data_IF_730111006610
#
_entry.id   IF_730111006610
#
_cell.length_a   1.000
_cell.length_b   1.000
_cell.length_c   1.000
_cell.angle_alpha   90.00
_cell.angle_beta   90.00
_cell.angle_gamma   90.00
#
_symmetry.space_group_name_H-M   'P 1'
#
loop_
_entity.id
_entity.type
_entity.pdbx_description
1 polymer ?
#
# COMPACT_ATOMS: atom_id res chain seq x y z
N UNK A 1 71.22 76.48 -7.97
CA UNK A 1 70.58 75.57 -9.19
C UNK A 1 70.00 74.40 -8.41
N UNK A 2 68.78 74.35 -8.32
CA UNK A 2 68.25 72.79 -7.72
C UNK A 2 67.24 72.63 -8.55
N UNK A 3 67.75 70.73 -9.00
CA UNK A 3 67.14 70.31 -10.17
C UNK A 3 65.50 69.47 -9.27
N UNK A 4 64.68 70.02 -9.57
CA UNK A 4 63.58 68.87 -8.78
C UNK A 4 63.16 68.21 -9.84
N UNK A 5 62.72 66.62 -9.39
CA UNK A 5 62.52 65.67 -10.10
C UNK A 5 61.05 64.99 -9.44
N UNK A 6 60.55 65.35 -10.32
CA UNK A 6 59.13 64.52 -9.86
C UNK A 6 58.69 63.26 -10.17
N UNK A 7 58.87 62.62 -8.98
CA UNK A 7 58.32 60.94 -8.94
C UNK A 7 56.66 61.15 -9.73
N UNK A 8 56.38 60.34 -10.88
CA UNK A 8 55.10 60.28 -11.13
C UNK A 8 54.73 59.30 -10.80
N UNK A 9 53.81 58.65 -9.55
CA UNK A 9 53.29 57.01 -9.12
C UNK A 9 52.18 56.33 -10.09
N UNK A 10 52.46 55.91 -11.12
CA UNK A 10 51.41 55.38 -11.71
C UNK A 10 50.47 54.36 -10.71
N UNK A 11 49.34 54.47 -10.30
CA UNK A 11 48.50 53.50 -9.77
C UNK A 11 48.08 53.03 -10.47
N UNK A 12 48.00 51.25 -10.77
CA UNK A 12 47.25 50.61 -10.88
C UNK A 12 46.43 50.03 -10.28
N UNK A 13 45.00 50.24 -11.05
CA UNK A 13 43.73 49.99 -10.43
C UNK A 13 43.15 48.35 -10.63
N UNK A 14 43.80 47.53 -9.81
CA UNK A 14 43.67 45.84 -10.17
C UNK A 14 41.75 45.85 -10.32
N UNK A 15 40.92 45.79 -11.23
CA UNK A 15 39.61 45.70 -11.50
C UNK A 15 39.37 44.28 -11.29
N UNK A 16 39.16 43.20 -9.80
CA UNK A 16 38.88 42.50 -9.77
C UNK A 16 37.66 42.51 -10.25
N UNK A 17 37.65 41.43 -11.48
CA UNK A 17 35.74 41.04 -11.97
C UNK A 17 35.55 39.86 -11.06
N UNK A 18 34.77 39.72 -10.24
CA UNK A 18 33.86 38.82 -9.23
C UNK A 18 32.95 38.25 -10.42
N UNK A 19 33.02 37.57 -11.12
CA UNK A 19 32.14 35.99 -11.74
C UNK A 19 31.37 35.74 -10.82
N UNK A 20 30.17 36.59 -10.42
CA UNK A 20 29.19 35.54 -9.68
C UNK A 20 28.92 34.50 -10.26
N UNK A 21 29.40 33.25 -9.70
CA UNK A 21 28.62 31.92 -10.43
C UNK A 21 26.99 32.06 -9.79
N UNK A 22 26.02 32.56 -10.78
CA UNK A 22 24.70 32.39 -10.44
C UNK A 22 24.49 30.94 -10.40
N UNK A 23 23.95 30.00 -9.05
CA UNK A 23 23.50 29.04 -9.37
C UNK A 23 22.08 29.22 -9.93
N UNK A 24 22.04 29.02 -11.47
CA UNK A 24 20.83 28.41 -12.00
C UNK A 24 19.55 27.54 -10.55
N UNK A 25 18.89 28.49 -9.90
CA UNK A 25 18.17 27.66 -9.25
C UNK A 25 17.33 26.83 -9.59
N UNK A 26 17.98 25.48 -9.92
CA UNK A 26 17.20 24.71 -10.46
C UNK A 26 15.96 24.46 -9.98
N UNK A 27 15.10 24.55 -11.13
CA UNK A 27 13.54 24.72 -11.06
C UNK A 27 13.09 23.41 -10.11
N UNK A 28 12.23 24.00 -8.88
CA UNK A 28 12.10 22.35 -8.02
C UNK A 28 11.41 21.61 -9.03
N UNK A 29 11.83 20.40 -8.81
CA UNK A 29 11.64 19.34 -9.05
C UNK A 29 10.56 19.16 -8.85
N UNK A 30 9.05 18.76 -10.04
CA UNK A 30 7.99 19.02 -9.47
C UNK A 30 7.05 17.50 -9.09
N UNK A 31 7.74 16.50 -9.32
CA UNK A 31 7.38 15.13 -8.69
C UNK A 31 8.47 14.53 -8.02
N UNK A 32 9.76 14.52 -7.75
CA UNK A 32 10.43 14.18 -6.46
C UNK A 32 9.96 14.44 -5.03
N UNK A 33 9.70 13.58 -4.21
CA UNK A 33 9.03 13.88 -3.30
C UNK A 33 8.09 12.42 -2.73
N UNK A 34 7.80 12.37 -1.29
CA UNK A 34 6.75 11.07 -0.98
C UNK A 34 5.17 11.86 -1.37
N UNK A 35 4.51 11.00 -1.98
CA UNK A 35 3.14 11.24 -1.71
C UNK A 35 2.72 9.86 -1.48
N UNK A 36 1.37 10.32 -0.57
CA UNK A 36 1.01 9.30 0.36
C UNK A 36 -0.90 9.27 -0.08
N UNK A 37 -1.40 8.62 -0.31
CA UNK A 37 -2.92 8.29 -0.55
C UNK A 37 -3.14 7.08 -0.69
N UNK A 38 -4.36 6.42 -1.90
CA UNK A 38 -4.79 5.47 -2.16
C UNK A 38 -5.31 4.89 -3.00
N UNK A 39 -5.00 3.27 -3.73
CA UNK A 39 -5.83 2.87 -4.85
C UNK A 39 -6.46 1.60 -4.76
N UNK A 40 -7.08 0.93 -5.76
CA UNK A 40 -8.11 0.09 -5.72
C UNK A 40 -9.70 0.16 -6.70
N UNK A 41 -9.66 -0.67 -7.53
CA UNK A 41 -10.54 -1.09 -8.37
C UNK A 41 -11.98 -0.06 -8.19
N UNK A 42 -12.46 0.15 -7.07
CA UNK A 42 -13.89 0.87 -6.95
C UNK A 42 -13.31 1.69 -5.73
N UNK A 43 -14.30 2.53 -4.97
CA UNK A 43 -14.48 3.24 -4.17
C UNK A 43 -14.51 2.63 -3.32
N UNK A 44 -14.83 1.41 -2.51
CA UNK A 44 -14.99 0.55 -1.19
C UNK A 44 -14.12 -0.55 -1.29
N UNK A 45 -13.54 -0.51 -2.39
CA UNK A 45 -12.00 -1.81 -2.02
C UNK A 45 -11.04 -0.50 -2.46
N UNK A 46 -10.46 0.14 -1.19
CA UNK A 46 -9.09 0.88 -1.19
C UNK A 46 -8.07 1.14 -0.55
N UNK A 47 -6.43 0.44 -1.08
CA UNK A 47 -5.71 0.69 -0.29
C UNK A 47 -5.25 1.66 -0.30
N UNK A 48 -4.13 1.90 1.28
CA UNK A 48 -3.33 3.23 0.95
C UNK A 48 -1.85 2.64 0.78
N UNK A 49 -1.13 3.49 -0.04
CA UNK A 49 -0.33 3.72 -0.87
C UNK A 49 1.09 4.67 -0.86
N UNK A 50 2.04 4.40 -0.37
CA UNK A 50 3.01 5.44 -0.23
C UNK A 50 3.86 5.49 -1.75
N UNK A 51 4.26 6.89 -2.42
CA UNK A 51 5.00 6.79 -3.63
C UNK A 51 6.26 7.85 -3.02
N UNK A 52 7.58 7.14 -2.86
CA UNK A 52 8.55 7.97 -2.82
C UNK A 52 9.03 8.00 -4.33
N UNK A 53 9.04 9.35 -4.86
CA UNK A 53 9.21 9.44 -6.35
C UNK A 53 10.88 10.03 -6.48
N UNK A 54 11.07 10.16 -7.10
CA UNK A 54 12.74 10.86 -7.89
C UNK A 54 12.76 10.77 -9.39
N UNK A 55 12.53 11.47 -9.76
CA UNK A 55 12.79 12.17 -10.93
C UNK A 55 14.13 13.41 -11.40
N UNK A 56 14.94 12.43 -12.43
CA UNK A 56 16.03 13.02 -12.59
C UNK A 56 16.33 14.13 -13.87
N UNK A 57 15.03 14.26 -14.01
CA UNK A 57 14.97 15.08 -15.25
C UNK A 57 14.61 14.31 -16.53
N UNK A 58 14.83 13.19 -16.21
CA UNK A 58 14.89 11.88 -17.57
C UNK A 58 13.66 10.85 -17.64
N UNK A 59 13.89 10.19 -16.34
CA UNK A 59 12.83 9.10 -15.69
C UNK A 59 12.67 9.43 -14.21
N UNK A 60 11.31 8.40 -13.77
CA UNK A 60 10.68 8.83 -13.01
C UNK A 60 11.53 7.31 -11.86
N UNK A 61 12.16 7.58 -10.79
CA UNK A 61 12.41 5.67 -10.43
C UNK A 61 11.90 6.27 -8.89
N UNK A 62 11.93 4.85 -8.08
CA UNK A 62 11.50 5.05 -6.66
C UNK A 62 10.82 3.98 -6.40
N UNK A 63 10.31 4.04 -4.94
CA UNK A 63 9.74 2.95 -4.10
C UNK A 63 8.08 2.85 -4.00
N UNK A 64 7.58 2.32 -3.94
CA UNK A 64 6.26 2.05 -3.88
C UNK A 64 5.79 1.29 -2.53
N UNK A 65 5.24 1.86 -1.27
CA UNK A 65 4.95 0.80 -0.47
C UNK A 65 3.38 1.17 0.37
N UNK A 66 2.55 0.38 1.37
CA UNK A 66 1.95 0.68 1.81
C UNK A 66 1.66 -0.11 2.76
N UNK A 67 0.97 -0.21 4.08
CA UNK A 67 0.38 -1.15 5.06
C UNK A 67 -0.33 -2.39 3.99
N UNK A 68 0.64 -3.86 4.60
CA UNK A 68 0.17 -4.73 3.74
C UNK A 68 0.83 -5.29 2.85
N UNK A 69 1.48 -4.42 2.13
CA UNK A 69 2.08 -4.23 0.56
C UNK A 69 3.62 -4.84 0.60
N UNK A 70 3.31 -5.59 0.14
CA UNK A 70 4.95 -5.93 -0.54
C UNK A 70 5.64 -4.84 -1.29
N UNK A 71 6.40 -4.29 -0.24
CA UNK A 71 7.15 -3.21 -1.82
C UNK A 71 7.64 -3.23 -2.79
N UNK A 72 7.34 -2.17 -3.66
CA UNK A 72 7.68 -2.87 -5.07
C UNK A 72 8.68 -1.53 -5.56
N UNK A 73 9.68 -1.40 -6.54
CA UNK A 73 10.83 -0.68 -7.18
C UNK A 73 9.99 -0.33 -8.50
N UNK A 74 10.44 1.47 -8.07
CA UNK A 74 9.97 1.86 -9.82
C UNK A 74 11.16 2.32 -10.75
N UNK A 75 11.74 1.84 -11.84
CA UNK A 75 12.36 1.60 -12.63
C UNK A 75 12.01 2.13 -14.04
N UNK A 76 12.27 3.60 -14.65
CA UNK A 76 12.21 3.74 -15.79
C UNK A 76 11.11 4.61 -16.43
N UNK A 77 10.18 4.92 -14.82
CA UNK A 77 9.21 5.56 -15.33
C UNK A 77 9.34 6.94 -15.90
N UNK A 78 8.12 7.77 -16.60
CA UNK A 78 7.94 9.14 -17.64
C UNK A 78 7.22 9.68 -16.98
N UNK A 79 7.80 11.14 -17.00
CA UNK A 79 7.07 12.80 -16.52
C UNK A 79 7.20 13.52 -17.33
N UNK A 80 6.41 14.08 -17.90
CA UNK A 80 5.77 15.48 -18.52
C UNK A 80 5.69 16.32 -18.02
N UNK A 81 6.23 17.27 -17.55
CA UNK A 81 6.19 18.95 -16.82
C UNK A 81 5.14 19.72 -17.30
N UNK A 82 4.95 19.70 -18.89
CA UNK A 82 3.98 20.75 -20.12
C UNK A 82 2.52 19.77 -19.79
N UNK A 83 2.29 18.80 -19.44
CA UNK A 83 1.13 18.01 -19.29
C UNK A 83 0.76 17.63 -18.15
N UNK A 84 2.02 17.71 -17.21
CA UNK A 84 1.75 16.89 -16.12
C UNK A 84 1.58 15.13 -15.91
N UNK A 85 1.51 14.43 -17.11
CA UNK A 85 1.14 13.03 -17.57
C UNK A 85 2.83 12.37 -16.95
N UNK A 86 2.41 11.47 -15.57
CA UNK A 86 3.08 10.69 -15.32
C UNK A 86 2.92 9.17 -15.78
N UNK A 87 3.97 8.60 -15.90
CA UNK A 87 3.36 6.59 -15.81
C UNK A 87 5.17 5.94 -15.34
N UNK A 88 4.77 5.06 -15.01
CA UNK A 88 6.05 3.93 -14.34
C UNK A 88 5.40 2.46 -14.42
N UNK A 89 6.16 1.96 -14.03
CA UNK A 89 5.68 0.51 -13.72
C UNK A 89 6.70 0.07 -12.46
N UNK A 90 5.37 -0.44 -11.68
CA UNK A 90 6.07 -0.74 -10.27
C UNK A 90 6.41 -2.60 -10.39
N UNK A 91 7.76 -2.91 -10.07
CA UNK A 91 8.13 -4.17 -9.93
C UNK A 91 7.83 -4.48 -8.55
N UNK A 92 6.87 -5.30 -8.09
CA UNK A 92 6.70 -6.03 -6.40
C UNK A 92 8.41 -6.55 -6.14
N UNK A 93 8.32 -6.62 -5.37
CA UNK A 93 9.77 -7.35 -4.58
C UNK A 93 9.36 -8.89 -4.38
N UNK A 94 8.64 -9.62 -4.96
CA UNK A 94 7.91 -10.62 -4.64
C UNK A 94 8.40 -11.40 -5.97
N UNK A 95 9.16 -10.91 -7.20
CA UNK A 95 9.67 -11.42 -8.33
C UNK A 95 8.77 -10.62 -9.19
N UNK A 96 7.96 -11.84 -9.62
CA UNK A 96 7.00 -11.59 -10.96
C UNK A 96 5.98 -10.16 -11.20
N UNK A 97 5.38 -10.26 -10.24
CA UNK A 97 4.23 -9.28 -10.15
C UNK A 97 4.92 -7.32 -10.78
N UNK A 98 3.94 -7.03 -11.38
CA UNK A 98 4.10 -6.04 -12.08
C UNK A 98 3.07 -4.87 -12.32
N UNK A 99 2.47 -3.83 -12.13
CA UNK A 99 1.73 -2.89 -11.48
C UNK A 99 1.94 -1.54 -12.45
N UNK A 100 1.28 -1.30 -13.20
CA UNK A 100 1.36 0.10 -14.24
C UNK A 100 0.68 1.31 -13.56
N UNK A 101 1.34 1.94 -13.29
CA UNK A 101 0.47 2.78 -12.93
C UNK A 101 0.64 4.38 -14.50
N UNK A 102 -0.96 5.02 -14.68
CA UNK A 102 -1.03 6.05 -15.62
C UNK A 102 -1.93 7.03 -15.18
N UNK A 103 -1.38 8.07 -14.83
CA UNK A 103 -1.88 9.59 -14.29
C UNK A 103 -1.75 10.44 -14.63
N UNK A 104 -2.08 12.11 -14.34
CA UNK A 104 -1.37 13.13 -14.42
C UNK A 104 -0.96 13.79 -13.02
N UNK A 105 -0.12 14.66 -13.01
CA UNK A 105 -0.23 15.72 -12.03
C UNK A 105 -1.01 16.63 -11.79
N UNK A 106 -1.29 16.90 -10.74
CA UNK A 106 -2.25 18.47 -11.06
C UNK A 106 -1.70 19.37 -9.45
N UNK A 107 -1.22 19.82 -9.49
CA UNK A 107 -0.64 20.93 -8.46
C UNK A 107 -0.06 20.05 -6.82
N UNK A 108 -0.73 19.58 -6.05
CA UNK A 108 -0.25 18.60 -5.10
C UNK A 108 -0.91 17.12 -5.30
N UNK A 109 -1.47 16.99 -5.97
CA UNK A 109 -2.23 15.46 -6.49
C UNK A 109 -1.87 14.67 -7.90
N UNK A 110 -1.64 13.73 -7.28
CA UNK A 110 -1.41 12.95 -8.47
C UNK A 110 -2.72 11.34 -8.49
N UNK A 111 -3.17 11.71 -10.02
CA UNK A 111 -4.39 10.89 -9.80
C UNK A 111 -4.42 9.99 -11.33
N UNK A 112 -4.83 8.91 -11.47
CA UNK A 112 -4.79 8.08 -12.62
C UNK A 112 -5.69 6.43 -12.51
N UNK A 113 -5.32 6.01 -13.19
CA UNK A 113 -5.25 4.58 -13.41
C UNK A 113 -4.33 3.37 -12.75
N UNK A 114 -4.36 2.39 -12.21
CA UNK A 114 -3.41 1.26 -11.81
C UNK A 114 -3.84 0.33 -12.30
N UNK A 115 -2.91 -0.50 -13.11
CA UNK A 115 -3.28 -1.84 -13.78
C UNK A 115 -2.22 -3.07 -13.67
N UNK A 116 -2.43 -4.59 -13.41
CA UNK A 116 -1.97 -5.50 -13.71
C UNK A 116 -2.51 -6.47 -14.25
N UNK A 117 -1.94 -7.84 -14.40
CA UNK A 117 -2.42 -8.96 -15.34
C UNK A 117 -3.98 -9.10 -14.69
N UNK A 118 -4.14 -8.90 -13.12
CA UNK A 118 -5.27 -9.53 -12.73
C UNK A 118 -6.17 -8.18 -12.30
N UNK A 119 -5.71 -7.17 -12.06
CA UNK A 119 -6.19 -5.73 -11.97
C UNK A 119 -5.82 -4.67 -12.46
N UNK A 120 -7.47 -4.14 -12.05
CA UNK A 120 -7.82 -2.72 -12.78
C UNK A 120 -8.59 -1.86 -11.97
N UNK A 121 -8.02 -0.50 -11.78
CA UNK A 121 -8.47 0.29 -10.77
C UNK A 121 -7.59 2.36 -10.90
N UNK A 122 -8.16 2.52 -10.12
CA UNK A 122 -7.75 4.05 -9.91
C UNK A 122 -6.85 4.36 -8.70
N UNK A 123 -5.77 5.26 -8.81
CA UNK A 123 -5.16 5.45 -7.94
C UNK A 123 -5.81 7.31 -7.65
N UNK A 124 -5.13 7.78 -6.24
CA UNK A 124 -5.00 9.44 -5.71
C UNK A 124 -4.10 9.27 -4.68
N UNK A 125 -2.90 10.01 -4.85
CA UNK A 125 -1.97 10.27 -3.51
C UNK A 125 -2.03 11.94 -4.10
N UNK A 126 -1.76 12.20 -3.05
CA UNK A 126 -1.41 13.73 -2.34
C UNK A 126 -0.15 14.32 -2.12
N UNK A 127 0.62 14.73 -2.43
CA UNK A 127 2.07 15.13 -1.91
C UNK A 127 2.14 15.07 -0.47
N UNK A 128 2.87 14.65 0.19
CA UNK A 128 3.12 14.05 1.66
C UNK A 128 3.96 15.17 2.12
N UNK A 129 3.79 15.57 3.39
CA UNK A 129 4.65 16.60 4.05
C UNK A 129 5.80 15.32 4.21
N UNK A 130 7.23 14.97 4.26
CA UNK A 130 8.37 14.36 5.02
C UNK A 130 7.83 14.01 5.69
N UNK A 131 7.16 12.38 5.64
CA UNK A 131 6.90 11.53 6.89
C UNK A 131 9.07 11.85 7.43
N UNK A 132 8.72 12.85 8.62
CA UNK A 132 10.12 12.81 9.33
C UNK A 132 10.55 11.22 9.72
N UNK A 133 11.77 10.69 9.33
CA UNK A 133 12.46 9.61 9.23
C UNK A 133 12.24 9.13 10.57
N UNK A 134 11.67 8.16 11.33
CA UNK A 134 11.65 8.02 13.09
C UNK A 134 13.31 8.59 13.29
N UNK A 135 13.88 9.54 13.70
CA UNK A 135 14.52 10.02 14.45
C UNK A 135 14.47 8.67 15.58
N UNK A 136 16.09 8.43 15.81
CA UNK A 136 15.94 7.27 16.97
C UNK A 136 15.41 7.28 18.05
N UNK A 137 14.56 6.40 18.45
CA UNK A 137 13.43 5.69 19.01
C UNK A 137 13.85 6.63 20.50
N UNK A 138 12.85 7.74 20.46
CA UNK A 138 12.28 8.01 21.80
C UNK A 138 12.01 7.20 22.68
N UNK A 139 12.30 6.74 24.13
CA UNK A 139 12.46 5.39 25.03
C UNK A 139 11.07 5.02 25.08
N UNK A 140 10.96 4.17 24.40
CA UNK A 140 9.46 3.27 24.47
C UNK A 140 8.58 3.80 26.06
N UNK A 141 7.76 4.49 25.30
CA UNK A 141 6.18 4.83 26.13
C UNK A 141 5.73 3.26 27.04
N UNK A 142 6.34 2.86 28.07
CA UNK A 142 5.52 1.45 28.75
C UNK A 142 4.40 1.32 27.74
N UNK A 143 4.27 0.05 27.57
CA UNK A 143 2.76 -0.55 26.85
C UNK A 143 1.52 -0.53 27.49
N UNK A 144 0.13 0.10 27.38
CA UNK A 144 -0.88 -0.28 28.22
C UNK A 144 -2.29 -0.99 27.80
N UNK A 145 -2.43 -1.46 28.59
CA UNK A 145 -3.07 -3.01 28.21
C UNK A 145 -4.04 -2.92 27.33
N UNK A 146 -4.05 -1.46 26.44
CA UNK A 146 -5.11 -1.51 25.31
C UNK A 146 -4.00 -1.94 23.77
N UNK A 147 -2.67 -1.52 23.91
CA UNK A 147 -1.52 -1.49 23.29
C UNK A 147 -1.52 -2.81 23.06
N UNK A 148 -1.12 -3.43 24.12
CA UNK A 148 -0.92 -5.05 24.40
C UNK A 148 -2.18 -6.25 23.79
N UNK A 149 -3.86 -5.74 24.12
CA UNK A 149 -4.37 -6.43 23.38
C UNK A 149 -4.58 -5.90 21.85
N UNK A 150 -3.89 -5.02 21.39
CA UNK A 150 -3.94 -4.61 20.13
C UNK A 150 -3.08 -5.49 19.17
N UNK A 151 -1.64 -5.72 19.87
CA UNK A 151 -0.50 -6.54 19.30
C UNK A 151 -0.68 -7.68 19.04
N UNK A 152 -2.06 -8.01 20.45
CA UNK A 152 -2.49 -9.56 20.54
C UNK A 152 -3.28 -9.74 19.78
N UNK A 153 -4.15 -9.46 19.22
CA UNK A 153 -5.41 -9.41 18.10
C UNK A 153 -4.97 -9.38 16.88
N UNK A 154 -4.17 -8.19 16.64
CA UNK A 154 -3.05 -8.24 15.29
C UNK A 154 -2.19 -9.27 14.80
N UNK A 155 -1.61 -10.33 15.67
CA UNK A 155 -1.01 -11.51 16.20
C UNK A 155 -1.66 -12.30 15.40
N UNK A 156 -2.87 -12.86 16.07
CA UNK A 156 -4.55 -13.34 15.70
C UNK A 156 -4.34 -13.58 14.25
N UNK A 157 -4.68 -12.43 13.75
CA UNK A 157 -5.35 -11.45 12.15
C UNK A 157 -3.97 -12.08 11.44
N UNK A 158 -2.70 -11.72 11.37
CA UNK A 158 -1.48 -11.96 11.11
C UNK A 158 -1.52 -13.54 11.16
N UNK A 159 -1.88 -14.55 11.74
CA UNK A 159 -1.67 -16.11 12.32
C UNK A 159 -2.83 -16.87 11.27
N UNK A 160 -4.58 -16.04 11.47
CA UNK A 160 -5.45 -16.60 10.53
C UNK A 160 -5.22 -16.46 9.06
N UNK A 161 -4.66 -15.53 8.76
CA UNK A 161 -4.83 -15.46 7.26
C UNK A 161 -3.80 -15.98 6.84
N UNK A 162 -2.23 -16.29 7.50
CA UNK A 162 -1.62 -17.15 6.88
C UNK A 162 -2.21 -18.65 6.60
N UNK A 163 -2.78 -19.26 7.75
CA UNK A 163 -3.57 -20.23 7.51
C UNK A 163 -4.69 -20.30 6.24
N UNK A 164 -5.29 -19.17 6.58
CA UNK A 164 -5.99 -19.11 4.73
C UNK A 164 -5.69 -18.74 3.53
N UNK A 165 -5.17 -18.00 3.62
CA UNK A 165 -4.02 -18.10 2.22
C UNK A 165 -3.53 -19.60 1.57
N UNK A 166 -3.01 -20.11 2.40
CA UNK A 166 -2.44 -21.30 2.70
C UNK A 166 -3.61 -22.67 2.13
N UNK A 167 -4.34 -22.39 2.91
CA UNK A 167 -5.75 -23.07 2.45
C UNK A 167 -6.55 -23.13 1.22
N UNK A 168 -6.27 -21.81 0.64
CA UNK A 168 -6.81 -21.66 -0.41
C UNK A 168 -5.81 -22.44 -1.60
N UNK A 169 -5.13 -21.70 -1.42
CA UNK A 169 -3.59 -22.61 -2.43
C UNK A 169 -3.64 -24.23 -2.08
N UNK A 170 -3.60 -24.59 -1.31
CA UNK A 170 -4.12 -26.50 -0.92
C UNK A 170 -4.82 -27.21 -1.81
N UNK A 171 -6.17 -26.09 -1.33
CA UNK A 171 -7.82 -26.82 -2.18
C UNK A 171 -7.84 -26.86 -3.32
N UNK A 172 -7.56 -27.93 -4.12
CA UNK A 172 -7.75 -27.56 -5.72
C UNK A 172 -9.11 -26.85 -6.06
N UNK A 173 -8.73 -26.45 -7.55
CA UNK A 173 -10.02 -25.33 -8.44
C UNK A 173 -11.11 -25.67 -8.08
N UNK A 174 -11.26 -27.23 -8.65
CA UNK A 174 -12.36 -28.01 -8.85
C UNK A 174 -12.89 -28.46 -7.66
N UNK A 175 -12.57 -28.38 -6.38
CA UNK A 175 -13.21 -28.52 -5.10
C UNK A 175 -13.24 -26.92 -4.12
N UNK A 176 -13.27 -26.43 -4.91
CA UNK A 176 -14.15 -25.14 -4.64
C UNK A 176 -16.03 -25.30 -4.51
N UNK A 177 -16.24 -25.72 -5.20
CA UNK A 177 -17.82 -25.84 -4.96
C UNK A 177 -18.24 -27.30 -4.24
N UNK A 178 -17.22 -27.91 -3.11
CA UNK A 178 -17.09 -28.56 -2.43
C UNK A 178 -17.99 -28.17 -0.61
N UNK A 179 -18.73 -28.92 -0.68
CA UNK A 179 -19.59 -29.01 0.43
C UNK A 179 -19.71 -30.10 0.69
N UNK A 180 -19.90 -30.26 3.36
CA UNK A 180 -20.30 -31.71 3.25
C UNK A 180 -22.02 -32.12 3.01
N UNK A 181 -22.78 -31.18 2.79
CA UNK A 181 -24.26 -31.30 3.01
C UNK A 181 -24.92 -29.78 2.49
N UNK A 182 -25.91 -30.21 2.12
CA UNK A 182 -26.56 -28.91 1.20
C UNK A 182 -26.96 -28.04 1.66
N UNK A 183 -27.27 -28.02 2.68
CA UNK A 183 -27.56 -26.43 4.12
C UNK A 183 -26.50 -25.87 4.06
N UNK A 184 -24.87 -26.39 3.92
CA UNK A 184 -24.05 -25.19 4.60
C UNK A 184 -22.85 -24.66 3.18
N UNK A 185 -22.13 -23.92 3.22
CA UNK A 185 -21.57 -23.00 2.46
C UNK A 185 -20.77 -24.05 1.34
N UNK A 186 -20.46 -24.11 0.44
CA UNK A 186 -19.28 -24.74 -0.50
C UNK A 186 -17.76 -23.99 0.48
N UNK A 187 -16.83 -24.33 -0.11
CA UNK A 187 -15.64 -23.71 0.50
C UNK A 187 -15.46 -22.39 -0.16
N UNK A 188 -15.72 -22.31 -1.28
CA UNK A 188 -15.42 -20.96 -2.36
C UNK A 188 -16.46 -20.18 -1.73
N UNK A 189 -17.64 -20.30 -1.10
CA UNK A 189 -18.58 -19.47 -0.77
C UNK A 189 -17.81 -19.07 1.25
N UNK A 190 -17.23 -20.07 1.95
CA UNK A 190 -16.68 -19.44 3.79
C UNK A 190 -15.75 -18.98 2.95
N UNK A 191 -14.56 -18.93 2.25
CA UNK A 191 -13.54 -17.42 1.40
C UNK A 191 -14.50 -16.50 1.22
N UNK A 192 -15.45 -16.84 0.54
CA UNK A 192 -16.09 -15.04 0.38
C UNK A 192 -16.94 -14.62 1.13
N UNK A 193 -17.49 -15.43 2.13
CA UNK A 193 -18.08 -15.15 3.66
C UNK A 193 -16.78 -13.89 4.08
N UNK A 194 -15.82 -14.45 4.72
CA UNK A 194 -14.40 -14.50 5.08
C UNK A 194 -14.14 -12.99 4.47
N UNK A 195 -14.28 -12.70 3.20
CA UNK A 195 -14.14 -11.89 2.44
C UNK A 195 -14.92 -10.22 2.87
N UNK A 196 -16.16 -10.70 2.59
CA UNK A 196 -17.42 -9.69 3.11
C UNK A 196 -17.04 -9.17 4.53
N UNK A 197 -17.16 -10.06 5.47
CA UNK A 197 -16.65 -10.01 6.98
C UNK A 197 -15.32 -9.05 6.94
N UNK A 198 -14.32 -9.25 6.49
CA UNK A 198 -13.24 -8.10 6.50
C UNK A 198 -14.04 -6.51 6.11
N UNK A 199 -14.92 -6.49 4.81
CA UNK A 199 -14.78 -5.74 4.81
C UNK A 199 -16.41 -4.99 5.61
N UNK A 200 -16.96 -5.66 6.69
CA UNK A 200 -17.57 -5.17 7.61
C UNK A 200 -17.10 -4.75 8.62
N UNK A 201 -16.31 -5.96 8.94
CA UNK A 201 -15.72 -5.52 10.63
C UNK A 201 -14.38 -4.37 10.55
N UNK A 202 -13.54 -4.22 9.46
CA UNK A 202 -12.45 -3.71 9.43
C UNK A 202 -12.72 -2.20 9.21
N UNK A 203 -14.09 -2.50 7.96
CA UNK A 203 -14.43 -0.43 8.20
C UNK A 203 -15.29 0.19 9.16
N UNK A 204 -15.87 -0.98 10.04
CA UNK A 204 -16.43 -0.12 11.32
C UNK A 204 -15.40 0.20 11.98
N UNK A 205 -14.39 -0.82 12.52
CA UNK A 205 -12.99 -0.48 13.06
C UNK A 205 -12.03 1.13 12.53
N UNK A 206 -12.26 1.05 11.49
CA UNK A 206 -11.99 3.11 10.96
C UNK A 206 -13.15 3.80 11.01
N UNK A 207 -13.91 3.42 10.63
CA UNK A 207 -15.16 4.49 10.49
C UNK A 207 -15.87 4.79 12.02
N UNK A 208 -15.95 3.71 12.76
CA UNK A 208 -16.55 3.89 14.21
C UNK A 208 -17.88 4.21 13.75
N UNK A 209 -18.34 3.67 12.94
CA UNK A 209 -20.23 3.31 12.32
C UNK A 209 -20.65 2.34 12.09
N UNK A 210 -21.44 2.18 12.97
CA UNK A 210 -22.25 0.76 11.61
C UNK A 210 -22.58 0.76 10.63
N UNK A 211 -22.18 -0.17 9.85
CA UNK A 211 -22.56 -0.41 8.42
C UNK A 211 -23.35 -1.29 8.09
N UNK A 212 -24.65 -1.52 7.34
CA UNK A 212 -25.01 -3.18 6.66
C UNK A 212 -24.20 -4.11 6.60
N UNK A 213 -24.53 -5.35 6.89
CA UNK A 213 -23.73 -6.20 6.29
C UNK A 213 -24.24 -6.60 4.57
N UNK A 214 -22.83 -6.99 4.16
CA UNK A 214 -23.15 -6.99 2.78
C UNK A 214 -22.68 -8.76 2.44
N UNK A 215 -23.39 -9.29 1.64
CA UNK A 215 -22.70 -10.62 1.33
C UNK A 215 -22.62 -10.36 -0.40
N UNK A 216 -22.26 -9.38 -0.68
CA UNK A 216 -21.75 -8.92 -2.20
C UNK A 216 -20.58 -10.35 -2.92
N UNK A 217 -19.90 -9.98 -2.38
CA UNK A 217 -19.01 -11.14 -2.64
C UNK A 217 -18.75 -12.92 -2.43
N UNK A 218 -19.75 -13.19 -1.80
CA UNK A 218 -20.49 -14.34 -1.43
C UNK A 218 -21.76 -15.00 -2.44
N UNK A 219 -22.11 -13.95 -3.02
CA UNK A 219 -23.22 -13.97 -3.76
C UNK A 219 -22.88 -13.94 -5.18
N UNK A 220 -21.54 -13.44 -5.51
CA UNK A 220 -20.25 -13.37 -6.76
C UNK A 220 -19.82 -14.76 -7.05
N UNK A 221 -18.72 -14.62 -7.64
CA UNK A 221 -17.98 -15.61 -8.06
C UNK A 221 -17.49 -16.05 -7.18
N UNK A 222 -17.12 -17.30 -6.81
CA UNK A 222 -16.56 -18.21 -5.84
C UNK A 222 -15.47 -18.85 -6.25
N UNK A 223 -14.95 -18.55 -7.44
CA UNK A 223 -13.87 -19.49 -7.77
C UNK A 223 -12.54 -19.05 -7.23
N UNK A 224 -11.47 -20.09 -7.62
CA UNK A 224 -10.14 -19.89 -6.76
C UNK A 224 -9.39 -18.58 -7.15
N UNK A 225 -9.21 -18.46 -8.13
CA UNK A 225 -8.85 -17.14 -8.82
C UNK A 225 -9.27 -15.78 -8.30
N UNK A 226 -10.27 -15.55 -8.24
CA UNK A 226 -10.93 -14.79 -8.20
C UNK A 226 -11.48 -14.68 -6.71
N UNK A 227 -11.61 -14.97 -6.03
CA UNK A 227 -11.87 -15.23 -4.34
C UNK A 227 -9.91 -14.95 -4.32
N UNK A 228 -9.17 -15.61 -4.42
CA UNK A 228 -7.52 -15.68 -4.47
C UNK A 228 -7.32 -13.70 -4.38
N UNK A 229 -7.83 -13.27 -5.20
CA UNK A 229 -7.22 -11.85 -5.54
C UNK A 229 -8.48 -10.96 -4.16
N UNK A 230 -9.74 -11.15 -4.01
CA UNK A 230 -10.33 -10.81 -2.79
C UNK A 230 -9.99 -10.73 -2.34
N UNK A 231 -9.70 -11.92 -1.56
CA UNK A 231 -9.03 -12.14 0.01
C UNK A 231 -7.68 -11.35 0.64
N UNK A 232 -6.60 -11.09 -0.55
CA UNK A 232 -5.56 -10.53 -0.72
C UNK A 232 -5.87 -8.91 -0.39
N UNK A 233 -6.78 -8.36 -1.25
CA UNK A 233 -7.25 -6.84 -1.09
C UNK A 233 -7.99 -6.85 0.37
N UNK A 234 -8.67 -7.99 0.54
CA UNK A 234 -9.29 -7.56 1.84
C UNK A 234 -7.98 -7.37 2.68
N UNK A 235 -7.54 -8.96 3.25
CA UNK A 235 -6.29 -8.80 3.90
C UNK A 235 -5.52 -6.98 3.99
N UNK A 236 -5.22 -6.71 3.02
CA UNK A 236 -4.96 -5.46 2.86
C UNK A 236 -4.88 -4.21 3.42
N UNK A 237 -6.48 -4.23 3.06
CA UNK A 237 -7.62 -3.19 3.98
C UNK A 237 -7.46 -2.97 5.09
N UNK A 238 -7.66 -4.35 5.93
CA UNK A 238 -7.90 -4.82 7.31
C UNK A 238 -6.07 -4.68 7.46
N UNK A 239 -5.47 -5.15 7.33
CA UNK A 239 -3.95 -4.50 8.10
C UNK A 239 -3.65 -3.00 8.10
N UNK A 240 -4.66 -1.96 7.42
CA UNK A 240 -4.55 -0.88 7.92
C UNK A 240 -5.44 -0.42 9.20
N UNK A 241 -6.42 -1.57 9.34
CA UNK A 241 -7.49 -1.26 10.71
C UNK A 241 -6.35 -1.37 11.59
N UNK A 242 -5.97 -2.73 11.35
CA UNK A 242 -5.06 -3.26 12.83
C UNK A 242 -4.12 -2.45 13.40
N UNK A 243 -3.53 -1.05 12.87
CA UNK A 243 -2.94 -0.09 13.19
C UNK A 243 -3.38 1.06 14.13
N UNK A 244 -4.29 1.35 13.30
CA UNK A 244 -5.08 2.47 14.12
C UNK A 244 -6.88 2.45 14.72
N UNK A 245 -7.36 1.10 14.48
CA UNK A 245 -8.83 1.00 14.22
C UNK A 245 -9.12 0.70 15.76
N UNK A 246 -10.85 0.69 15.77
CA UNK A 246 -11.36 0.50 17.19
C UNK A 246 -10.96 -1.33 17.64
N UNK A 247 -10.50 -1.32 18.61
CA UNK A 247 -10.15 -2.67 19.25
C UNK A 247 -11.45 -3.36 19.22
N UNK A 248 -12.72 -3.34 19.24
CA UNK A 248 -13.88 -4.27 19.45
C UNK A 248 -14.10 -4.89 18.22
N UNK A 249 -14.18 -3.88 17.33
CA UNK A 249 -14.79 -4.73 15.82
C UNK A 249 -13.75 -5.69 15.09
N UNK A 250 -12.00 -5.23 15.72
CA UNK A 250 -10.91 -6.08 15.57
C UNK A 250 -11.11 -7.26 15.97
N UNK A 251 -11.45 -7.69 16.86
CA UNK A 251 -11.54 -8.34 18.28
C UNK A 251 -12.85 -9.55 17.39
N UNK A 252 -13.84 -9.00 17.15
CA UNK A 252 -15.05 -9.69 16.24
C UNK A 252 -14.23 -9.88 15.18
N UNK A 253 -13.47 -9.51 14.20
CA UNK A 253 -13.14 -10.04 12.89
C UNK A 253 -12.39 -11.23 13.23
N UNK A 254 -11.33 -11.06 14.08
CA UNK A 254 -10.37 -12.66 14.37
C UNK A 254 -11.03 -13.69 14.57
N UNK A 255 -12.16 -13.50 15.26
CA UNK A 255 -12.59 -14.65 16.29
C UNK A 255 -14.03 -15.51 14.99
N UNK A 256 -14.51 -14.17 14.36
CA UNK A 256 -15.64 -14.63 13.04
C UNK A 256 -14.36 -15.38 12.32
N UNK A 257 -13.55 -14.89 11.58
CA UNK A 257 -12.43 -15.26 10.92
C UNK A 257 -11.57 -16.86 11.28
N UNK A 258 -11.37 -16.71 12.66
CA UNK A 258 -11.11 -17.92 12.95
C UNK A 258 -12.43 -19.18 12.95
N UNK A 259 -13.71 -18.65 13.13
CA UNK A 259 -14.64 -19.51 13.11
C UNK A 259 -14.86 -20.45 12.09
N UNK A 260 -14.77 -19.49 11.17
CA UNK A 260 -14.80 -19.92 9.38
C UNK A 260 -13.69 -20.41 9.02
N UNK A 261 -12.60 -19.95 9.87
CA UNK A 261 -11.04 -21.12 9.04
C UNK A 261 -11.36 -22.45 9.81
N UNK A 262 -12.22 -22.47 11.02
CA UNK A 262 -12.39 -23.77 11.73
C UNK A 262 -13.47 -24.82 10.81
N UNK A 263 -14.42 -24.23 10.14
CA UNK A 263 -15.16 -25.03 9.17
C UNK A 263 -14.15 -25.61 8.02
N UNK A 264 -13.18 -24.68 7.66
CA UNK A 264 -12.67 -24.85 5.98
C UNK A 264 -11.67 -26.10 6.95
N UNK A 265 -11.14 -26.36 8.14
CA UNK A 265 -10.26 -27.11 8.39
C UNK A 265 -10.96 -28.64 8.03
N UNK A 266 -12.09 -28.23 8.72
CA UNK A 266 -13.18 -29.73 8.73
C UNK A 266 -13.75 -30.30 7.07
N UNK A 267 -13.74 -29.09 5.68
CA UNK A 267 -13.90 -30.12 4.94
C UNK A 267 -12.53 -30.11 4.29
N UNK A 268 -11.12 -29.63 4.62
CA UNK A 268 -10.17 -29.99 3.80
C UNK A 268 -9.55 -31.33 4.65
N UNK A 269 -9.83 -31.35 5.81
CA UNK A 269 -9.94 -32.67 6.37
C UNK A 269 -10.64 -33.89 5.36
N UNK A 270 -12.08 -33.85 5.09
CA UNK A 270 -13.10 -34.79 4.14
C UNK A 270 -12.41 -34.75 2.98
N UNK A 271 -12.17 -33.74 2.53
CA UNK A 271 -10.86 -33.99 1.26
C UNK A 271 -9.59 -34.91 1.03
N UNK A 272 -9.36 -35.16 2.35
CA UNK A 272 -7.83 -35.92 2.32
C UNK A 272 -7.13 -35.00 2.59
N UNK A 273 -6.99 -33.78 2.56
CA UNK A 273 -5.97 -32.92 2.78
C UNK A 273 -5.46 -32.23 4.45
N UNK A 274 -4.33 -32.26 4.75
CA UNK A 274 -4.23 -31.79 5.70
C UNK A 274 -3.73 -30.06 6.08
N UNK A 275 -4.57 -29.47 7.12
CA UNK A 275 -5.00 -28.26 7.66
C UNK A 275 -3.32 -27.69 7.29
N UNK A 276 -3.22 -26.11 6.89
CA UNK A 276 -2.15 -25.58 7.59
C UNK A 276 -1.79 -25.06 8.83
N UNK A 277 -2.65 -25.55 9.74
CA UNK A 277 -2.87 -25.02 11.48
C UNK A 277 -2.51 -26.48 12.12
N UNK A 278 -2.47 -27.99 11.52
CA UNK A 278 -2.27 -28.98 11.87
C UNK A 278 -0.51 -29.71 12.00
#
# INVERSE_FOLDING_TARGET
MKLNRLLTTCLLIVVASAAGAQAATRAADPITGTWTGDMGPDATARMRINLDLKFDGRAVSGVVTGPGLTPGDINGGTFDAGTGAVKFVVVVRDGDTRVQFEGSRAADTISGRVSSASVSGTFRVVRGAPVAQPTAASPARPLTAGDSALIAVRAGFTQVNDWLTRSMALVPADRYSYRPVATVRTFGQLVAHVVDSYHYYCGRAVSGRSTPWSDAVEKGATDRATLTQKLRLAIDVCTGAYEAGQLGPLMENVAHTNLHYGNMVTYMRMLGLTPPSS
#
